data_IF_169624284099
#
_entry.id   IF_169624284099
#
_cell.length_a   1.000
_cell.length_b   1.000
_cell.length_c   1.000
_cell.angle_alpha   90.00
_cell.angle_beta   90.00
_cell.angle_gamma   90.00
#
_symmetry.space_group_name_H-M   'P 1'
#
loop_
_entity.id
_entity.type
_entity.pdbx_description
1 polymer ?
#
# COMPACT_ATOMS: atom_id res chain seq x y z
N UNK A 1 24.74 -45.99 -10.95
CA UNK A 1 23.59 -46.18 -10.06
C UNK A 1 23.88 -45.08 -9.06
N UNK A 2 23.34 -43.58 -9.75
CA UNK A 2 23.27 -42.18 -8.88
C UNK A 2 22.05 -42.57 -7.97
N UNK A 3 22.71 -42.40 -6.55
CA UNK A 3 21.28 -42.80 -5.12
C UNK A 3 21.01 -41.47 -5.43
N UNK A 4 19.78 -41.30 -5.59
CA UNK A 4 18.76 -39.56 -5.55
C UNK A 4 18.96 -39.19 -4.13
N UNK A 5 18.42 -37.94 -3.75
CA UNK A 5 18.50 -37.79 -2.62
C UNK A 5 18.04 -38.06 -1.58
N UNK A 6 19.12 -38.70 -0.62
CA UNK A 6 18.44 -39.63 0.73
C UNK A 6 17.87 -38.38 1.67
N UNK A 7 16.45 -38.47 2.37
CA UNK A 7 16.15 -37.96 3.13
C UNK A 7 16.15 -38.75 4.68
N UNK A 8 17.36 -38.01 5.33
CA UNK A 8 17.70 -38.92 6.39
C UNK A 8 16.28 -39.04 7.21
N UNK A 9 15.57 -39.97 7.79
CA UNK A 9 14.42 -40.23 8.73
C UNK A 9 15.13 -39.70 9.99
N UNK A 10 13.61 -39.68 10.60
CA UNK A 10 12.95 -39.04 12.10
C UNK A 10 14.32 -39.25 13.11
N UNK A 11 14.61 -40.92 13.46
CA UNK A 11 15.38 -41.40 14.29
C UNK A 11 17.14 -41.05 14.18
N UNK A 12 17.29 -40.99 12.75
CA UNK A 12 18.17 -40.63 12.25
C UNK A 12 18.68 -38.87 12.67
N UNK A 13 17.59 -38.53 12.10
CA UNK A 13 17.87 -36.93 12.66
C UNK A 13 18.08 -36.43 14.22
N UNK A 14 17.23 -37.15 14.99
CA UNK A 14 17.12 -36.90 16.62
C UNK A 14 18.53 -37.39 17.19
N UNK A 15 19.07 -39.03 16.61
CA UNK A 15 20.55 -39.27 17.09
C UNK A 15 21.60 -37.87 16.83
N UNK A 16 21.71 -37.47 15.41
CA UNK A 16 22.44 -36.82 15.17
C UNK A 16 22.33 -35.32 16.13
N UNK A 17 20.90 -34.56 16.41
CA UNK A 17 20.94 -33.62 17.21
C UNK A 17 21.46 -33.92 18.56
N UNK A 18 20.89 -35.77 19.15
CA UNK A 18 21.54 -35.69 20.92
C UNK A 18 22.96 -35.28 20.63
N UNK A 19 24.16 -35.86 19.75
CA UNK A 19 25.67 -36.11 19.28
C UNK A 19 26.11 -34.82 19.41
N UNK A 20 25.23 -34.06 18.33
CA UNK A 20 25.64 -32.36 18.02
C UNK A 20 25.60 -31.69 19.70
N UNK A 21 25.02 -32.13 20.21
CA UNK A 21 24.48 -31.14 21.49
C UNK A 21 25.51 -32.03 22.42
N UNK A 22 25.73 -32.84 22.58
CA UNK A 22 27.05 -33.96 23.30
C UNK A 22 28.39 -33.65 22.33
N UNK A 23 28.79 -32.38 21.27
CA UNK A 23 30.04 -32.04 20.75
C UNK A 23 30.67 -33.27 20.43
N UNK A 24 29.71 -34.21 19.77
CA UNK A 24 30.40 -35.22 18.69
C UNK A 24 30.22 -34.45 17.66
N UNK A 25 31.76 -34.67 17.00
CA UNK A 25 31.88 -34.52 15.84
C UNK A 25 31.01 -35.02 14.44
N UNK A 26 30.64 -34.46 13.68
CA UNK A 26 29.94 -34.74 12.26
C UNK A 26 30.71 -36.45 12.09
N UNK A 27 31.50 -36.74 11.65
CA UNK A 27 32.45 -37.82 11.22
C UNK A 27 32.10 -38.68 12.04
N UNK A 28 32.67 -38.55 13.30
CA UNK A 28 32.19 -39.90 14.58
C UNK A 28 30.94 -39.86 14.47
N UNK A 29 29.99 -38.81 14.76
CA UNK A 29 28.36 -39.38 14.65
C UNK A 29 28.07 -40.51 13.14
N UNK A 30 28.99 -39.99 12.04
CA UNK A 30 28.30 -41.19 10.80
C UNK A 30 28.61 -42.31 10.96
N UNK A 31 30.24 -42.45 11.86
CA UNK A 31 30.99 -43.76 11.80
C UNK A 31 29.85 -44.75 12.96
N UNK A 32 29.06 -44.11 14.10
CA UNK A 32 28.14 -44.99 14.79
C UNK A 32 27.05 -44.93 13.68
N UNK A 33 26.46 -44.87 13.03
CA UNK A 33 25.38 -45.45 11.75
C UNK A 33 26.30 -46.41 11.17
N UNK A 34 27.26 -46.46 10.96
CA UNK A 34 28.02 -47.62 10.12
C UNK A 34 28.15 -48.67 10.88
N UNK A 35 28.85 -48.43 12.00
CA UNK A 35 28.69 -49.92 12.89
C UNK A 35 27.36 -50.18 13.25
N UNK A 36 26.48 -49.39 13.84
CA UNK A 36 25.32 -49.97 14.33
C UNK A 36 24.46 -50.49 13.15
N UNK A 37 24.91 -50.02 11.54
CA UNK A 37 24.52 -50.77 10.29
C UNK A 37 25.04 -52.10 9.69
N UNK A 38 26.00 -52.51 10.00
CA UNK A 38 27.28 -53.53 10.25
C UNK A 38 28.36 -53.00 8.64
N UNK A 39 28.55 -51.46 8.50
CA UNK A 39 28.81 -51.06 7.42
C UNK A 39 28.46 -50.40 5.82
N UNK A 40 29.05 -49.57 5.26
CA UNK A 40 28.74 -48.39 4.70
C UNK A 40 27.56 -48.94 3.52
N UNK A 41 27.74 -49.86 3.26
CA UNK A 41 26.38 -50.43 2.21
C UNK A 41 25.40 -50.10 2.47
N UNK A 42 25.34 -50.40 3.62
CA UNK A 42 23.70 -50.53 4.88
C UNK A 42 23.04 -49.26 4.86
N UNK A 43 23.99 -47.74 4.82
CA UNK A 43 23.29 -47.04 5.04
C UNK A 43 22.59 -46.46 3.30
N UNK A 44 21.66 -45.54 3.81
CA UNK A 44 21.28 -45.19 2.55
C UNK A 44 21.49 -43.64 2.70
N UNK A 45 21.96 -42.85 3.32
CA UNK A 45 23.08 -41.53 3.63
C UNK A 45 24.62 -41.57 3.53
N UNK A 46 25.32 -40.23 3.20
CA UNK A 46 26.56 -40.50 3.37
C UNK A 46 27.44 -39.28 4.48
N UNK A 47 28.63 -39.22 4.74
CA UNK A 47 28.83 -38.41 6.13
C UNK A 47 28.51 -37.19 5.57
N UNK A 48 28.40 -36.67 4.31
CA UNK A 48 28.18 -35.47 3.66
C UNK A 48 26.52 -35.14 3.95
N UNK A 49 25.55 -35.89 3.98
CA UNK A 49 24.17 -35.40 4.27
C UNK A 49 23.99 -35.36 5.78
N UNK A 50 24.69 -36.27 6.70
CA UNK A 50 25.03 -35.77 8.32
C UNK A 50 25.66 -33.76 8.47
N UNK A 51 26.69 -33.69 7.70
CA UNK A 51 27.41 -32.43 7.83
C UNK A 51 26.30 -31.32 7.07
N UNK A 52 25.36 -31.66 6.04
CA UNK A 52 24.59 -30.70 5.18
C UNK A 52 23.38 -31.01 6.52
N UNK A 53 22.67 -31.45 7.36
CA UNK A 53 21.83 -31.54 8.28
C UNK A 53 22.20 -30.39 9.35
N UNK A 54 23.08 -30.44 9.82
CA UNK A 54 24.29 -29.73 10.85
C UNK A 54 24.00 -28.54 10.87
N UNK A 55 24.74 -28.11 9.29
CA UNK A 55 24.99 -26.96 8.46
C UNK A 55 23.30 -26.36 8.67
N UNK A 56 22.65 -27.31 7.93
CA UNK A 56 21.37 -26.23 7.53
C UNK A 56 20.43 -26.04 8.83
N UNK A 57 20.36 -26.92 10.04
CA UNK A 57 20.02 -26.79 11.15
C UNK A 57 20.67 -25.51 12.08
N UNK A 58 21.91 -25.03 11.81
CA UNK A 58 22.38 -23.86 12.19
C UNK A 58 22.15 -22.69 11.33
N UNK A 59 22.14 -22.73 10.55
CA UNK A 59 21.61 -21.90 9.44
C UNK A 59 20.18 -21.57 9.76
N UNK A 60 19.51 -22.38 9.98
CA UNK A 60 17.83 -21.96 10.26
C UNK A 60 17.73 -21.48 11.79
N UNK A 61 18.80 -22.12 12.50
CA UNK A 61 18.74 -21.42 14.07
C UNK A 61 18.99 -19.49 13.98
N UNK A 62 20.36 -19.60 13.44
CA UNK A 62 20.45 -18.32 13.24
C UNK A 62 19.92 -17.68 12.55
N UNK A 63 19.04 -18.01 11.38
CA UNK A 63 18.35 -17.06 10.60
C UNK A 63 16.98 -16.71 11.63
N UNK A 64 17.17 -17.42 12.55
CA UNK A 64 15.54 -17.70 13.33
C UNK A 64 16.21 -16.52 14.25
N UNK A 65 16.84 -16.48 15.23
CA UNK A 65 17.42 -15.41 16.09
C UNK A 65 18.00 -14.30 15.42
N UNK A 66 18.33 -14.04 14.30
CA UNK A 66 18.60 -12.75 13.45
C UNK A 66 17.26 -12.40 13.11
N UNK A 67 16.31 -13.48 12.71
CA UNK A 67 14.76 -12.53 12.31
C UNK A 67 13.89 -12.46 13.17
N UNK A 68 14.23 -12.75 14.25
CA UNK A 68 13.65 -12.36 15.86
C UNK A 68 14.00 -11.01 16.16
N UNK A 69 15.34 -10.84 16.54
CA UNK A 69 15.98 -9.60 16.91
C UNK A 69 15.67 -8.15 15.92
N UNK A 70 15.40 -8.61 14.46
CA UNK A 70 15.32 -7.79 13.65
C UNK A 70 14.07 -7.12 13.56
N UNK A 71 13.29 -8.10 13.80
CA UNK A 71 11.79 -8.05 13.94
C UNK A 71 11.13 -6.57 15.22
N UNK A 72 11.84 -7.66 16.26
CA UNK A 72 11.67 -6.72 17.62
C UNK A 72 12.69 -4.95 17.73
N UNK A 73 13.91 -5.00 17.07
CA UNK A 73 14.40 -3.90 16.72
C UNK A 73 13.38 -2.81 15.99
N UNK A 74 12.88 -3.78 14.50
CA UNK A 74 11.95 -2.86 13.83
C UNK A 74 10.48 -2.01 14.75
N UNK A 75 10.01 -3.24 15.77
CA UNK A 75 8.77 -2.93 16.47
C UNK A 75 8.56 -1.66 17.32
N UNK A 76 10.36 -1.49 17.46
CA UNK A 76 10.47 -0.54 18.82
C UNK A 76 10.31 0.41 17.87
N UNK A 77 10.87 0.94 17.03
CA UNK A 77 10.27 2.06 16.22
C UNK A 77 9.19 2.32 15.67
N UNK A 78 8.83 1.25 14.84
CA UNK A 78 7.50 1.63 13.89
C UNK A 78 6.04 0.27 14.34
N UNK A 79 6.34 0.02 15.78
CA UNK A 79 5.03 -0.91 16.15
C UNK A 79 4.28 -0.01 16.63
N UNK A 80 4.01 1.02 16.31
CA UNK A 80 2.77 1.93 17.23
C UNK A 80 1.39 1.46 16.81
N UNK A 81 1.14 0.77 15.65
CA UNK A 81 0.26 0.00 15.23
C UNK A 81 0.45 -0.45 14.28
N UNK A 82 -0.06 -1.73 14.74
CA UNK A 82 0.31 -3.30 13.62
C UNK A 82 -0.80 -3.89 13.07
N UNK A 83 -0.62 -3.91 11.62
CA UNK A 83 -1.28 -4.55 11.12
C UNK A 83 -1.19 -6.68 11.09
N UNK A 84 -2.12 -7.24 11.07
CA UNK A 84 -2.22 -8.63 11.13
C UNK A 84 -2.86 -9.52 9.70
N UNK A 85 -2.51 -10.22 9.48
CA UNK A 85 -3.82 -10.77 8.23
C UNK A 85 -3.24 -12.79 8.06
N UNK A 86 -4.31 -13.08 8.13
CA UNK A 86 -3.55 -14.52 7.28
C UNK A 86 -3.78 -14.67 5.57
N UNK A 87 -2.82 -15.49 5.20
CA UNK A 87 -2.89 -15.62 4.02
C UNK A 87 -3.25 -16.90 3.56
N UNK A 88 -4.00 -17.30 2.86
CA UNK A 88 -4.43 -18.33 2.41
C UNK A 88 -3.45 -19.36 2.48
N UNK A 89 -4.00 -20.87 3.08
CA UNK A 89 -2.69 -21.69 3.12
C UNK A 89 -1.98 -22.28 1.63
N UNK A 90 -1.07 -21.84 2.03
CA UNK A 90 0.59 -21.78 1.14
C UNK A 90 1.20 -23.16 1.34
N UNK A 91 0.80 -24.17 1.30
CA UNK A 91 1.49 -25.55 1.32
C UNK A 91 1.11 -26.47 1.41
N UNK A 92 2.03 -27.24 0.85
CA UNK A 92 1.64 -29.38 1.00
C UNK A 92 0.53 -29.63 2.19
N UNK A 93 1.03 -28.85 3.45
CA UNK A 93 1.03 -29.72 4.87
C UNK A 93 -0.51 -28.42 5.40
N UNK A 94 -1.46 -27.93 4.51
CA UNK A 94 -2.18 -27.14 4.90
C UNK A 94 -2.17 -26.09 6.46
N UNK A 95 -1.26 -25.43 6.21
CA UNK A 95 -0.74 -24.67 7.64
C UNK A 95 -1.31 -22.98 7.32
N UNK A 96 -1.94 -22.18 7.75
CA UNK A 96 -2.08 -20.86 7.70
C UNK A 96 -0.82 -20.15 8.12
N UNK A 97 -0.76 -19.22 7.53
CA UNK A 97 0.64 -17.97 7.82
C UNK A 97 0.16 -16.82 7.46
N UNK A 98 0.48 -16.42 8.97
CA UNK A 98 0.06 -15.27 9.83
C UNK A 98 1.45 -14.29 9.34
N UNK A 99 1.56 -12.50 8.90
CA UNK A 99 2.24 -11.82 8.84
C UNK A 99 1.87 -10.80 9.74
N UNK A 100 2.73 -10.12 10.55
CA UNK A 100 2.54 -8.82 11.61
C UNK A 100 3.32 -7.42 10.61
N UNK A 101 2.94 -6.81 10.18
CA UNK A 101 3.60 -5.70 9.58
C UNK A 101 3.05 -4.11 10.17
N UNK A 102 3.66 -3.25 10.16
CA UNK A 102 3.96 -2.08 10.14
C UNK A 102 3.80 -1.19 9.62
N UNK A 103 4.00 0.21 9.59
CA UNK A 103 4.37 1.17 8.85
C UNK A 103 5.53 1.76 9.33
N UNK A 104 6.26 2.09 8.54
CA UNK A 104 8.07 2.89 8.86
C UNK A 104 7.73 5.00 8.60
N UNK A 105 8.61 5.69 8.95
CA UNK A 105 8.58 7.07 9.02
C UNK A 105 8.17 7.59 7.54
N UNK A 106 8.40 6.64 6.28
CA UNK A 106 8.20 6.99 5.01
C UNK A 106 7.00 6.34 4.50
N UNK A 107 6.14 5.84 5.47
CA UNK A 107 4.72 5.11 4.76
C UNK A 107 4.69 3.81 4.31
N UNK A 108 6.04 3.26 4.34
CA UNK A 108 6.06 1.75 3.36
C UNK A 108 5.85 0.66 4.79
N UNK A 109 5.18 -0.08 4.14
CA UNK A 109 5.21 -1.91 5.20
C UNK A 109 6.42 -2.09 5.34
N UNK A 110 6.47 -2.42 6.60
CA UNK A 110 7.19 -3.00 7.62
C UNK A 110 6.91 -4.07 8.14
N UNK A 111 7.77 -5.54 7.47
CA UNK A 111 7.31 -6.61 8.12
C UNK A 111 8.31 -6.45 9.79
N UNK A 112 7.55 -6.86 10.21
CA UNK A 112 7.74 -7.22 11.93
C UNK A 112 7.77 -8.50 12.71
N UNK A 113 7.56 -9.36 11.92
CA UNK A 113 7.30 -10.94 12.02
C UNK A 113 5.86 -11.37 11.26
N UNK A 114 6.16 -13.11 11.23
CA UNK A 114 5.22 -14.13 10.91
C UNK A 114 5.38 -15.34 11.74
N UNK A 115 4.51 -16.29 11.20
CA UNK A 115 3.97 -17.09 12.15
C UNK A 115 3.12 -18.33 11.13
N UNK A 116 3.37 -19.54 11.52
CA UNK A 116 2.46 -20.55 10.70
C UNK A 116 1.61 -21.27 11.95
N UNK A 117 0.57 -21.39 11.89
CA UNK A 117 -0.65 -21.58 12.47
C UNK A 117 -0.95 -23.12 12.05
N UNK A 118 -1.83 -23.69 12.65
CA UNK A 118 -2.24 -25.03 12.21
C UNK A 118 -3.64 -24.68 11.63
N UNK A 119 -4.43 -24.09 12.14
CA UNK A 119 -5.70 -23.39 12.05
C UNK A 119 -6.13 -22.12 12.63
N UNK A 120 -7.64 -21.88 11.85
CA UNK A 120 -8.08 -20.14 12.45
C UNK A 120 -8.95 -20.13 13.99
N UNK A 121 -8.25 -21.08 14.86
CA UNK A 121 -9.33 -20.92 15.82
C UNK A 121 -8.88 -19.94 16.81
N UNK A 122 -9.63 -20.05 17.86
CA UNK A 122 -9.43 -18.98 18.89
C UNK A 122 -7.85 -19.12 19.75
N UNK A 123 -7.78 -20.51 20.60
CA UNK A 123 -6.72 -21.31 21.02
C UNK A 123 -5.17 -20.76 19.91
N UNK A 124 -5.51 -20.91 19.18
CA UNK A 124 -4.51 -21.13 18.05
C UNK A 124 -3.61 -19.57 17.74
N UNK A 125 -4.46 -18.70 17.86
CA UNK A 125 -4.73 -17.29 17.73
C UNK A 125 -4.04 -16.37 19.23
N UNK A 126 -4.49 -17.05 20.25
CA UNK A 126 -4.01 -16.83 21.75
C UNK A 126 -2.69 -17.15 21.44
N UNK A 127 -2.68 -18.16 21.51
CA UNK A 127 -0.91 -19.17 21.74
C UNK A 127 -0.44 -17.46 20.57
N UNK A 128 -0.26 -17.84 19.43
CA UNK A 128 0.47 -16.99 18.35
C UNK A 128 0.58 -15.21 19.46
N UNK A 129 -0.69 -14.57 19.41
CA UNK A 129 -0.27 -13.54 20.07
C UNK A 129 0.06 -13.27 21.70
N UNK A 130 -0.17 -14.27 22.29
CA UNK A 130 1.31 -14.55 23.65
C UNK A 130 2.89 -14.60 23.32
N UNK A 131 3.03 -15.43 22.16
CA UNK A 131 4.74 -15.90 21.89
C UNK A 131 4.78 -14.56 21.06
N UNK A 132 3.78 -13.53 20.21
CA UNK A 132 4.51 -12.60 19.76
C UNK A 132 4.70 -11.14 20.89
N UNK A 133 3.84 -11.00 21.73
CA UNK A 133 4.07 -10.38 22.87
C UNK A 133 5.44 -10.52 23.71
N UNK A 134 5.51 -11.52 23.82
CA UNK A 134 7.09 -12.14 24.69
C UNK A 134 8.22 -12.25 23.98
N UNK A 135 7.96 -12.73 22.37
CA UNK A 135 8.96 -11.51 21.29
C UNK A 135 9.84 -10.25 21.26
N UNK A 136 8.22 -9.32 21.53
CA UNK A 136 8.49 -8.29 21.52
C UNK A 136 8.45 -7.85 23.07
N UNK A 137 9.17 -8.43 23.70
CA UNK A 137 9.66 -8.21 25.28
C UNK A 137 8.34 -8.14 26.31
N UNK A 138 7.17 -8.25 25.84
CA UNK A 138 5.87 -7.62 27.10
C UNK A 138 5.47 -6.45 26.33
N UNK A 139 5.91 -5.96 25.70
CA UNK A 139 5.14 -4.39 24.70
C UNK A 139 4.34 -4.48 24.07
N UNK A 140 2.87 -4.22 24.30
CA UNK A 140 2.11 -4.20 23.19
C UNK A 140 1.77 -3.22 22.59
N UNK A 141 1.44 -2.92 20.89
CA UNK A 141 1.36 -1.96 20.10
C UNK A 141 -0.03 -1.01 21.31
N UNK A 142 -0.09 0.09 20.26
CA UNK A 142 -0.88 0.76 20.49
C UNK A 142 -2.60 0.92 19.81
N UNK A 143 -2.69 0.14 18.98
CA UNK A 143 -3.46 0.04 17.68
C UNK A 143 -3.07 -1.26 17.00
N UNK A 144 -4.20 -1.79 16.60
CA UNK A 144 -3.90 -3.40 16.10
C UNK A 144 -5.10 -4.12 15.16
N UNK A 145 -4.82 -3.93 13.81
CA UNK A 145 -5.47 -4.01 12.73
C UNK A 145 -5.70 -5.27 12.27
N UNK A 146 -6.94 -5.68 12.28
CA UNK A 146 -7.28 -7.09 11.28
C UNK A 146 -8.24 -7.09 10.42
N UNK A 147 -8.46 -8.30 10.19
CA UNK A 147 -9.83 -8.77 9.13
C UNK A 147 -11.08 -8.69 10.20
N UNK A 148 -11.82 -9.26 9.88
CA UNK A 148 -12.92 -9.49 10.53
C UNK A 148 -13.84 -10.89 11.23
N UNK A 149 -12.69 -11.30 11.70
CA UNK A 149 -12.09 -12.90 12.13
C UNK A 149 -12.88 -12.55 13.80
N UNK A 150 -14.06 -13.37 14.29
CA UNK A 150 -14.23 -13.27 15.54
C UNK A 150 -13.39 -13.78 16.38
N UNK A 151 -12.39 -14.97 15.56
CA UNK A 151 -11.90 -15.86 16.70
C UNK A 151 -10.37 -14.80 16.88
N UNK A 152 -9.81 -13.92 16.33
CA UNK A 152 -9.03 -12.68 16.25
C UNK A 152 -9.14 -11.87 17.03
N UNK A 153 -10.91 -11.15 16.93
CA UNK A 153 -10.85 -10.24 18.19
C UNK A 153 -11.11 -10.74 19.63
N UNK A 154 -11.29 -11.97 19.95
CA UNK A 154 -11.45 -12.79 21.12
C UNK A 154 -10.41 -12.73 21.63
N UNK A 155 -9.35 -13.63 20.61
CA UNK A 155 -7.73 -13.90 21.17
C UNK A 155 -6.55 -12.77 21.96
N UNK A 156 -7.05 -11.75 20.91
CA UNK A 156 -6.40 -9.89 21.25
C UNK A 156 -6.81 -9.71 22.67
N UNK A 157 -8.04 -9.91 22.96
CA UNK A 157 -8.93 -9.19 23.82
C UNK A 157 -8.04 -9.88 25.18
N UNK A 158 -8.01 -11.44 24.75
CA UNK A 158 -7.69 -12.12 25.96
C UNK A 158 -6.00 -11.78 26.51
N UNK A 159 -5.12 -11.67 25.09
CA UNK A 159 -4.09 -11.67 25.19
C UNK A 159 -3.31 -10.20 25.45
N UNK A 160 -4.45 -8.94 25.01
CA UNK A 160 -3.62 -7.56 25.52
C UNK A 160 -5.10 -6.97 25.12
N UNK A 161 -5.81 -7.26 26.62
CA UNK A 161 -6.94 -6.02 26.43
C UNK A 161 -6.99 -4.56 26.87
N UNK A 162 -6.02 -4.28 26.74
CA UNK A 162 -5.86 -2.43 26.54
C UNK A 162 -5.95 -2.26 25.01
N UNK A 163 -5.55 -2.84 24.11
CA UNK A 163 -5.34 -2.73 22.53
C UNK A 163 -6.67 -1.88 21.99
N UNK A 164 -6.04 -1.05 21.36
CA UNK A 164 -7.00 -0.77 20.02
C UNK A 164 -7.17 -1.84 19.22
N UNK A 165 -8.16 -2.55 19.09
CA UNK A 165 -8.43 -3.03 17.91
C UNK A 165 -9.31 -2.85 16.80
N UNK A 166 -9.28 -2.64 15.52
CA UNK A 166 -9.83 -2.41 14.55
C UNK A 166 -9.43 -2.86 13.37
N UNK A 167 -10.99 -3.15 12.29
CA UNK A 167 -10.56 -3.57 11.07
C UNK A 167 -9.59 -3.03 10.06
N UNK A 168 -8.86 -3.44 8.98
CA UNK A 168 -8.06 -3.20 8.41
C UNK A 168 -8.73 -2.55 7.32
N UNK A 169 -8.50 -1.52 6.65
CA UNK A 169 -9.65 -0.34 5.90
C UNK A 169 -9.88 -1.23 4.61
N UNK A 170 -8.94 -2.11 3.93
CA UNK A 170 -8.66 -2.62 3.00
C UNK A 170 -9.68 -3.77 2.33
N UNK A 171 -9.86 -4.37 3.96
CA UNK A 171 -10.71 -5.67 4.19
C UNK A 171 -12.26 -5.02 4.01
N UNK A 172 -12.34 -3.73 4.68
CA UNK A 172 -13.42 -2.62 4.81
C UNK A 172 -13.71 -2.55 3.22
N UNK A 173 -13.03 -1.94 2.07
CA UNK A 173 -13.00 -1.29 1.51
C UNK A 173 -13.19 -2.58 -0.26
N UNK A 174 -12.71 -4.19 0.01
CA UNK A 174 -12.92 -4.93 -0.60
C UNK A 174 -14.60 -5.63 -0.28
N UNK A 175 -15.04 -5.58 0.88
CA UNK A 175 -16.05 -5.99 0.79
C UNK A 175 -17.25 -5.06 0.52
N UNK A 176 -17.08 -4.03 0.79
CA UNK A 176 -18.35 -2.96 0.39
C UNK A 176 -18.93 -3.09 -0.95
N UNK A 177 -18.19 -3.42 -1.91
CA UNK A 177 -19.17 -3.56 -3.15
C UNK A 177 -19.34 -4.36 -3.19
N UNK A 178 -19.48 -6.11 -2.37
CA UNK A 178 -19.92 -7.21 -2.74
C UNK A 178 -21.51 -6.48 -1.90
N UNK A 179 -21.16 -6.02 -0.79
CA UNK A 179 -22.37 -5.84 0.33
C UNK A 179 -23.52 -4.80 -0.51
N UNK A 180 -22.87 -3.45 -1.50
CA UNK A 180 -24.03 -2.88 -2.31
C UNK A 180 -24.40 -3.40 -3.62
N UNK A 181 -24.28 -4.82 -3.69
CA UNK A 181 -24.33 -5.40 -5.02
C UNK A 181 -25.57 -5.24 -5.55
N UNK A 182 -26.68 -5.09 -4.74
CA UNK A 182 -28.42 -4.92 -5.38
C UNK A 182 -28.74 -3.32 -4.93
N UNK A 183 -28.11 -2.37 -4.99
CA UNK A 183 -28.23 -0.99 -4.83
C UNK A 183 -28.25 -0.11 -5.83
N UNK A 184 -29.20 0.49 -6.57
CA UNK A 184 -29.64 1.46 -7.45
C UNK A 184 -28.39 2.32 -6.86
N UNK A 185 -26.96 3.27 -7.97
CA UNK A 185 -25.98 3.75 -7.71
C UNK A 185 -24.84 3.54 -7.20
N UNK A 186 -24.60 1.95 -6.56
CA UNK A 186 -23.89 1.28 -5.77
C UNK A 186 -22.44 1.84 -6.25
N UNK A 187 -21.93 1.92 -7.50
CA UNK A 187 -21.08 2.45 -8.22
C UNK A 187 -20.66 4.34 -7.95
N UNK A 188 -21.30 5.15 -7.74
CA UNK A 188 -21.12 6.44 -7.33
C UNK A 188 -21.23 6.44 -6.08
N UNK A 189 -21.39 5.68 -4.96
CA UNK A 189 -21.11 5.31 -3.67
C UNK A 189 -19.61 4.79 -3.28
N UNK A 190 -19.31 3.70 -4.28
CA UNK A 190 -17.91 3.07 -4.21
C UNK A 190 -17.13 3.75 -4.46
N UNK A 191 -17.15 5.13 -5.30
CA UNK A 191 -16.51 5.73 -5.83
C UNK A 191 -16.25 6.93 -4.98
N UNK A 192 -17.61 7.38 -4.54
CA UNK A 192 -17.13 8.17 -3.24
C UNK A 192 -17.11 7.91 -2.22
N UNK A 193 -17.14 7.12 -1.52
CA UNK A 193 -16.80 6.40 -0.55
C UNK A 193 -15.09 6.09 -0.48
N UNK A 194 -14.28 5.99 -1.94
CA UNK A 194 -12.92 5.67 -1.70
C UNK A 194 -12.67 7.21 -2.28
N UNK A 195 -13.15 7.99 -2.45
CA UNK A 195 -12.76 9.04 -2.54
C UNK A 195 -12.52 9.86 -0.87
N UNK A 196 -13.61 9.75 -0.46
CA UNK A 196 -13.31 9.82 1.44
C UNK A 196 -12.25 9.39 2.03
N UNK A 197 -12.36 8.36 2.25
CA UNK A 197 -11.70 6.90 2.55
C UNK A 197 -9.79 7.14 2.34
N UNK A 198 -9.67 7.50 1.30
CA UNK A 198 -7.55 7.70 0.63
C UNK A 198 -7.63 9.09 0.41
N UNK A 199 -8.17 10.04 0.58
CA UNK A 199 -7.79 11.51 0.50
C UNK A 199 -8.31 12.06 2.14
N UNK A 200 -9.11 12.03 2.95
CA UNK A 200 -8.94 11.90 4.68
C UNK A 200 -7.67 12.15 5.20
N UNK A 201 -6.77 12.76 5.31
CA UNK A 201 -5.62 12.62 6.09
C UNK A 201 -5.46 13.05 8.14
N UNK A 202 -6.60 13.45 8.06
CA UNK A 202 -7.54 13.72 9.35
C UNK A 202 -8.72 13.67 9.73
N UNK A 203 -9.14 12.95 11.03
CA UNK A 203 -10.67 13.08 11.75
C UNK A 203 -11.42 13.75 11.24
N UNK A 204 -11.21 15.49 11.03
CA UNK A 204 -11.93 16.57 10.87
C UNK A 204 -11.64 16.60 8.85
N UNK A 205 -11.40 16.23 8.30
CA UNK A 205 -11.25 15.83 6.77
C UNK A 205 -12.14 14.91 6.33
N UNK A 206 -12.06 14.02 7.11
CA UNK A 206 -13.17 12.94 6.99
C UNK A 206 -14.69 12.91 7.28
N UNK A 207 -14.85 13.53 8.92
CA UNK A 207 -16.08 14.16 8.79
C UNK A 207 -16.51 15.01 8.39
N UNK A 208 -15.89 16.20 7.63
CA UNK A 208 -16.46 17.15 6.61
C UNK A 208 -15.95 17.02 5.57
N UNK A 209 -16.13 15.81 4.64
CA UNK A 209 -15.56 15.55 3.49
C UNK A 209 -16.73 15.45 2.30
N UNK A 210 -17.61 15.84 3.10
CA UNK A 210 -19.35 16.42 1.65
C UNK A 210 -19.40 17.62 2.57
N UNK A 211 -19.05 18.45 3.04
CA UNK A 211 -19.16 19.87 4.18
C UNK A 211 -18.21 20.78 3.11
N UNK A 212 -19.41 21.70 3.07
CA UNK A 212 -18.55 22.43 2.26
C UNK A 212 -18.11 23.91 3.00
N UNK A 213 -16.73 23.72 3.18
CA UNK A 213 -16.68 25.15 4.42
C UNK A 213 -17.11 26.48 3.60
N UNK A 214 -17.87 27.38 3.98
CA UNK A 214 -18.35 28.51 3.76
C UNK A 214 -17.33 29.01 3.38
N UNK A 215 -17.22 30.05 1.87
CA UNK A 215 -16.59 31.33 1.79
C UNK A 215 -16.84 32.50 3.56
N UNK A 216 -16.07 32.87 3.49
CA UNK A 216 -15.52 34.25 4.46
C UNK A 216 -16.28 35.16 4.14
N UNK A 217 -16.14 35.75 2.88
CA UNK A 217 -16.57 36.55 2.21
C UNK A 217 -17.56 36.18 0.99
N UNK A 218 -17.68 37.43 -0.15
CA UNK A 218 -18.74 37.02 -0.72
C UNK A 218 -17.64 37.70 -2.59
N UNK A 219 -17.25 37.07 -2.30
CA UNK A 219 -15.76 37.17 -2.91
C UNK A 219 -15.81 35.71 -4.26
N UNK A 220 -15.98 35.92 -5.37
CA UNK A 220 -15.89 35.34 -6.48
C UNK A 220 -14.38 34.11 -6.34
N UNK A 221 -13.54 34.81 -6.73
CA UNK A 221 -12.23 34.37 -6.45
C UNK A 221 -11.64 33.32 -4.93
N UNK A 222 -12.48 34.01 -3.63
CA UNK A 222 -12.47 32.54 -2.82
C UNK A 222 -13.60 31.86 -3.21
N UNK A 223 -14.65 31.85 -3.85
CA UNK A 223 -15.42 30.61 -4.07
C UNK A 223 -14.80 29.68 -5.15
N UNK A 224 -14.19 29.99 -5.94
CA UNK A 224 -13.32 29.57 -7.58
C UNK A 224 -12.20 28.39 -6.25
N UNK A 225 -11.61 29.06 -5.11
CA UNK A 225 -10.50 28.23 -4.57
C UNK A 225 -11.14 27.14 -3.76
N UNK A 226 -12.73 27.69 -3.08
CA UNK A 226 -13.42 26.75 -2.35
C UNK A 226 -13.73 25.46 -2.94
N UNK A 227 -14.05 25.38 -4.75
CA UNK A 227 -14.44 23.91 -5.37
C UNK A 227 -13.00 23.45 -5.41
N UNK A 228 -11.82 23.94 -5.44
CA UNK A 228 -11.10 22.89 -6.11
C UNK A 228 -10.26 22.58 -4.57
N UNK A 229 -10.04 23.24 -4.03
CA UNK A 229 -9.11 22.86 -3.14
C UNK A 229 -9.30 22.10 -1.83
N UNK A 230 -8.26 21.23 -1.33
CA UNK A 230 -8.50 20.60 -0.20
C UNK A 230 -9.00 21.28 0.96
N UNK A 231 -10.02 21.08 1.77
CA UNK A 231 -10.58 21.98 3.14
C UNK A 231 -9.30 22.27 3.67
N UNK A 232 -8.06 21.27 4.58
CA UNK A 232 -7.23 21.99 4.92
C UNK A 232 -6.48 23.12 4.14
N UNK A 233 -6.31 23.02 2.89
CA UNK A 233 -5.62 24.29 2.26
C UNK A 233 -6.69 25.54 1.94
N UNK A 234 -7.93 24.81 1.78
CA UNK A 234 -9.01 26.14 1.68
C UNK A 234 -9.06 27.30 2.81
N UNK A 235 -8.84 26.32 4.13
CA UNK A 235 -8.65 27.42 5.15
C UNK A 235 -7.59 27.97 5.51
N UNK A 236 -6.33 27.60 5.02
CA UNK A 236 -4.85 29.02 4.83
C UNK A 236 -5.55 29.55 4.07
N UNK A 237 -6.30 29.22 2.25
CA UNK A 237 -6.64 30.59 2.16
C UNK A 237 -7.87 31.33 1.84
N UNK A 238 -8.70 30.76 3.17
CA UNK A 238 -9.41 31.76 3.84
C UNK A 238 -9.06 32.68 4.24
N UNK A 239 -7.87 32.12 5.25
CA UNK A 239 -7.30 33.13 5.97
C UNK A 239 -6.66 34.14 5.26
N UNK A 240 -5.86 34.23 4.64
CA UNK A 240 -5.81 35.26 3.73
C UNK A 240 -6.63 36.13 3.05
N UNK A 241 -8.12 36.15 2.97
CA UNK A 241 -8.72 36.82 2.29
C UNK A 241 -9.71 37.20 3.96
N UNK A 242 -9.18 36.80 5.37
CA UNK A 242 -9.98 37.82 6.36
C UNK A 242 -8.97 38.82 6.58
N UNK A 243 -7.86 38.44 6.32
CA UNK A 243 -6.87 38.95 6.82
C UNK A 243 -6.88 40.22 6.40
N UNK A 244 -7.01 40.13 4.90
CA UNK A 244 -7.03 41.27 3.66
C UNK A 244 -7.88 42.83 4.15
N UNK A 245 -8.91 42.27 5.08
CA UNK A 245 -9.46 43.24 5.64
C UNK A 245 -8.54 44.64 6.42
N UNK A 246 -7.41 43.98 6.26
CA UNK A 246 -6.78 44.76 7.56
C UNK A 246 -5.56 45.50 6.41
N UNK A 247 -5.40 44.80 5.18
CA UNK A 247 -4.79 45.91 3.79
C UNK A 247 -5.76 47.07 3.25
N UNK A 248 -5.06 48.17 3.39
CA UNK A 248 -5.38 49.37 2.72
C UNK A 248 -4.67 49.79 1.39
N UNK A 249 -5.00 49.44 0.05
CA UNK A 249 -4.32 49.17 -0.85
C UNK A 249 -4.41 50.87 -1.44
N UNK A 250 -3.35 51.46 -2.59
CA UNK A 250 -2.92 52.62 -2.49
C UNK A 250 -2.29 52.52 -4.02
N UNK A 251 -3.19 53.18 -5.16
CA UNK A 251 -2.60 53.18 -6.65
C UNK A 251 -1.48 54.11 -6.67
N UNK A 252 0.10 53.73 -6.85
CA UNK A 252 1.32 54.25 -7.01
C UNK A 252 1.20 54.69 -8.72
N UNK A 253 1.27 54.01 -9.42
CA UNK A 253 2.06 54.04 -10.65
C UNK A 253 0.55 53.43 -11.64
N UNK A 254 0.07 54.12 -12.73
CA UNK A 254 -0.52 52.97 -13.85
C UNK A 254 0.40 53.12 -15.01
N UNK A 255 0.59 52.19 -15.96
CA UNK A 255 0.78 52.63 -17.85
C UNK A 255 0.64 51.38 -18.55
N UNK A 256 0.29 51.60 -19.38
CA UNK A 256 0.07 50.35 -20.72
C UNK A 256 -0.73 48.96 -20.00
N UNK A 257 -1.59 48.70 -18.93
CA UNK A 257 -1.82 47.49 -18.32
C UNK A 257 -1.41 47.21 -17.68
N UNK A 258 0.11 47.84 -17.32
CA UNK A 258 0.82 47.44 -15.95
C UNK A 258 0.50 48.81 -14.55
N UNK A 259 -0.19 48.13 -13.79
CA UNK A 259 -0.51 48.95 -12.02
C UNK A 259 0.88 48.26 -11.40
N UNK A 260 0.99 49.90 -10.25
CA UNK A 260 1.74 49.18 -9.43
C UNK A 260 1.57 50.05 -8.09
N UNK A 261 1.14 49.49 -6.79
CA UNK A 261 0.21 49.40 -6.02
C UNK A 261 1.24 49.42 -4.50
N UNK A 262 1.11 50.22 -3.55
CA UNK A 262 1.32 50.15 -2.21
C UNK A 262 0.12 49.54 -1.47
N UNK A 263 0.42 48.33 -0.87
CA UNK A 263 -0.09 47.90 -0.06
C UNK A 263 0.03 48.09 1.58
N UNK A 264 -0.61 49.14 2.11
CA UNK A 264 -0.23 48.68 3.74
C UNK A 264 -1.30 48.21 4.82
N UNK A 265 -0.41 46.83 5.22
CA UNK A 265 -1.01 45.61 6.15
C UNK A 265 -1.27 46.32 7.47
N UNK A 266 -1.94 46.86 7.93
CA UNK A 266 -2.49 47.43 9.75
C UNK A 266 -1.59 45.73 10.37
N UNK A 267 -0.44 46.00 11.08
CA UNK A 267 -0.44 44.92 11.96
C UNK A 267 -0.55 45.22 13.89
N UNK A 268 -0.59 46.66 14.07
CA UNK A 268 -1.17 47.50 15.11
C UNK A 268 -2.18 48.47 14.87
N UNK A 269 -2.19 49.32 16.31
CA UNK A 269 -3.60 50.06 15.66
C UNK A 269 -2.02 51.66 14.75
N UNK A 270 -0.75 51.40 15.34
CA UNK A 270 0.10 52.86 14.64
C UNK A 270 0.98 52.12 13.93
N UNK A 271 0.96 50.44 13.64
CA UNK A 271 1.97 49.82 12.25
C UNK A 271 1.44 49.51 11.46
N UNK A 272 2.25 49.69 10.26
CA UNK A 272 1.63 49.26 8.86
C UNK A 272 2.76 48.87 8.45
N UNK A 273 2.91 47.61 7.91
CA UNK A 273 3.67 47.26 6.96
C UNK A 273 3.51 47.25 5.36
N UNK A 274 4.67 47.68 5.12
CA UNK A 274 4.47 48.15 3.39
C UNK A 274 4.61 47.46 2.33
N UNK A 275 4.03 47.13 1.41
CA UNK A 275 4.09 45.96 0.25
C UNK A 275 4.01 46.50 -1.07
N UNK A 276 4.98 46.19 -1.88
CA UNK A 276 4.27 46.74 -3.31
C UNK A 276 3.77 45.57 -3.55
N UNK A 277 3.02 45.68 -5.24
CA UNK A 277 2.21 44.78 -5.41
C UNK A 277 2.22 44.94 -6.83
N UNK A 278 2.35 44.32 -8.03
CA UNK A 278 2.29 45.26 -9.60
C UNK A 278 1.47 43.73 -9.97
N UNK A 279 0.78 44.59 -10.66
CA UNK A 279 -0.37 43.98 -11.92
C UNK A 279 -0.42 44.26 -13.04
N UNK A 280 -0.10 43.32 -13.47
CA UNK A 280 -0.51 43.13 -15.43
C UNK A 280 -2.30 42.93 -15.77
N UNK A 281 -2.47 43.64 -16.27
CA UNK A 281 -4.32 43.39 -16.46
C UNK A 281 -3.98 42.28 -18.14
N UNK A 282 -2.92 42.81 -18.58
CA UNK A 282 -3.05 41.77 -19.94
C UNK A 282 -2.90 40.55 -19.89
N UNK A 283 -1.98 40.16 -18.88
CA UNK A 283 -1.50 39.15 -18.52
C UNK A 283 -2.09 38.39 -17.71
N UNK A 284 -3.09 39.01 -17.25
CA UNK A 284 -3.82 38.69 -15.83
C UNK A 284 -2.92 38.36 -14.92
N UNK A 285 -1.54 38.81 -14.24
CA UNK A 285 -0.88 38.50 -13.38
C UNK A 285 -0.82 39.56 -12.23
N UNK A 286 -0.61 38.72 -10.96
CA UNK A 286 -0.54 39.97 -10.15
C UNK A 286 0.67 39.05 -9.21
N UNK A 287 1.76 40.26 -9.04
CA UNK A 287 3.01 39.74 -7.75
C UNK A 287 3.08 40.74 -6.61
N UNK A 288 3.43 39.64 -6.06
CA UNK A 288 3.65 40.46 -4.66
C UNK A 288 4.97 40.33 -4.11
N UNK A 289 5.37 41.35 -3.16
CA UNK A 289 6.73 41.47 -2.79
C UNK A 289 6.89 40.47 -1.59
N UNK A 290 5.77 40.17 -1.11
CA UNK A 290 6.07 39.45 -0.14
C UNK A 290 6.06 37.54 -0.45
N UNK A 291 5.85 37.53 -1.37
CA UNK A 291 6.62 36.23 -2.30
C UNK A 291 5.93 34.61 -2.04
N UNK A 292 4.42 34.93 -1.30
CA UNK A 292 3.98 33.76 -0.38
C UNK A 292 3.66 32.90 -1.55
N UNK A 293 3.39 33.35 -2.32
CA UNK A 293 2.93 32.48 -3.88
C UNK A 293 3.95 31.71 -4.43
N UNK A 294 5.56 31.79 -4.71
CA UNK A 294 6.21 31.70 -5.26
C UNK A 294 7.14 30.94 -4.09
N UNK A 295 7.01 31.20 -2.68
CA UNK A 295 7.22 30.36 -1.85
C UNK A 295 6.42 29.22 -1.30
N UNK A 296 4.92 29.27 -1.46
CA UNK A 296 4.14 28.37 -0.82
C UNK A 296 3.48 28.10 -1.63
N UNK A 297 3.10 28.84 -2.82
CA UNK A 297 2.08 29.09 -3.52
C UNK A 297 0.63 29.32 -3.08
N UNK A 298 0.38 29.73 -1.92
CA UNK A 298 -0.55 30.71 -2.09
C UNK A 298 -0.85 32.07 -2.30
N UNK A 299 -2.16 32.75 -2.55
CA UNK A 299 -1.74 33.75 -2.75
C UNK A 299 -2.00 34.50 -1.75
N UNK A 300 -1.26 35.56 -1.26
CA UNK A 300 -1.44 36.74 -0.25
C UNK A 300 -2.33 37.68 -0.06
N UNK A 301 -2.35 37.91 0.91
CA UNK A 301 -3.94 38.68 1.03
C UNK A 301 -3.26 40.47 0.38
N UNK A 302 -1.60 40.56 0.22
CA UNK A 302 -1.60 41.92 -0.32
C UNK A 302 -2.24 41.55 -1.82
N UNK A 303 -1.98 40.59 -2.76
CA UNK A 303 -2.03 40.42 -3.35
C UNK A 303 -3.55 39.77 -4.11
N UNK A 304 -4.59 39.63 -2.92
CA UNK A 304 -5.99 39.41 -3.21
C UNK A 304 -6.69 40.91 -2.52
N UNK A 305 -6.06 41.78 -1.73
CA UNK A 305 -6.42 43.51 -1.79
C UNK A 305 -6.17 43.67 -2.82
N UNK A 306 -5.05 43.75 -3.91
CA UNK A 306 -5.49 44.67 -4.95
C UNK A 306 -6.28 44.37 -6.14
N UNK A 307 -5.57 42.48 -6.86
CA UNK A 307 -7.06 42.27 -6.88
C UNK A 307 -8.52 42.91 -7.09
N UNK A 308 -8.94 42.40 -5.54
CA UNK A 308 -10.46 43.33 -4.91
C UNK A 308 -10.47 44.67 -5.66
N UNK A 309 -9.29 45.81 -5.76
CA UNK A 309 -9.49 46.97 -6.06
C UNK A 309 -9.64 47.12 -8.04
N UNK A 310 -9.07 46.21 -8.21
CA UNK A 310 -8.75 46.24 -9.60
C UNK A 310 -10.04 45.31 -10.27
N UNK A 311 -10.80 45.01 -9.28
CA UNK A 311 -12.73 44.03 -9.51
C UNK A 311 -12.50 42.78 -10.37
N UNK A 312 -11.24 42.45 -9.78
CA UNK A 312 -10.95 40.80 -11.03
C UNK A 312 -11.87 39.68 -9.73
N UNK A 313 -12.54 39.30 -10.74
CA UNK A 313 -13.46 38.02 -10.16
C UNK A 313 -13.02 36.56 -10.26
N UNK A 314 -11.80 36.59 -11.06
CA UNK A 314 -11.22 34.48 -11.11
C UNK A 314 -9.89 35.15 -11.39
N UNK A 315 -9.06 34.52 -10.42
CA UNK A 315 -8.03 34.21 -10.68
C UNK A 315 -7.28 33.46 -11.69
N UNK A 316 -6.47 33.66 -12.97
CA UNK A 316 -5.56 32.78 -13.74
C UNK A 316 -5.63 31.29 -13.68
N UNK A 317 -5.69 30.26 -14.06
CA UNK A 317 -5.18 29.44 -13.30
C UNK A 317 -4.06 28.69 -13.10
N UNK A 318 -2.90 29.71 -13.55
CA UNK A 318 -1.62 29.69 -13.16
C UNK A 318 -1.42 29.32 -11.28
N UNK A 319 -2.58 30.27 -10.85
CA UNK A 319 -2.32 29.90 -9.43
C UNK A 319 -3.51 29.10 -8.47
N UNK A 320 -3.63 28.63 -9.53
CA UNK A 320 -4.64 27.04 -9.25
C UNK A 320 -3.90 26.34 -9.45
N UNK A 321 -3.30 25.92 -8.17
CA UNK A 321 -2.12 24.62 -7.86
C UNK A 321 -2.93 23.33 -7.67
N UNK A 322 -2.65 22.67 -8.59
CA UNK A 322 -2.78 21.40 -9.13
C UNK A 322 -3.06 20.10 -7.39
N UNK A 323 -1.66 19.98 -7.48
CA UNK A 323 -1.27 19.97 -5.74
C UNK A 323 -2.25 19.89 -4.56
N UNK A 324 -2.81 21.13 -4.65
CA UNK A 324 -3.69 21.44 -4.02
C UNK A 324 -4.83 20.80 -3.55
N UNK A 325 -5.60 20.69 -4.85
CA UNK A 325 -7.00 19.86 -5.57
C UNK A 325 -7.16 18.71 -4.90
N UNK A 326 -8.43 18.56 -4.53
CA UNK A 326 -9.16 17.82 -3.95
C UNK A 326 -9.42 16.68 -5.10
N UNK A 327 -9.58 17.34 -6.61
CA UNK A 327 -9.45 16.53 -7.24
C UNK A 327 -8.51 15.68 -7.90
N UNK A 328 -7.44 15.36 -7.20
CA UNK A 328 -6.02 14.55 -7.59
C UNK A 328 -6.46 13.59 -7.17
N UNK A 329 -5.96 12.38 -8.05
CA UNK A 329 -5.77 11.15 -7.14
C UNK A 329 -4.28 10.78 -6.79
N UNK A 330 -3.97 10.94 -5.47
CA UNK A 330 -2.61 11.16 -5.08
C UNK A 330 -1.87 9.85 -5.03
N UNK A 331 -0.49 9.79 -5.06
CA UNK A 331 0.20 8.68 -5.26
C UNK A 331 -0.05 7.79 -4.31
N UNK A 332 0.26 7.92 -3.28
CA UNK A 332 0.36 6.98 -2.06
C UNK A 332 -1.10 6.03 -2.02
N UNK A 333 -2.11 6.49 -3.33
CA UNK A 333 -3.09 4.94 -3.20
C UNK A 333 -2.50 4.18 -4.09
N UNK A 334 -1.52 4.26 -4.19
CA UNK A 334 -0.81 3.39 -5.42
C UNK A 334 0.25 2.38 -4.90
N UNK A 335 0.56 3.05 -3.46
CA UNK A 335 1.56 2.33 -2.36
C UNK A 335 0.86 1.15 -2.36
N UNK A 336 0.94 -0.24 -2.83
CA UNK A 336 0.45 -1.31 -2.73
C UNK A 336 1.68 -2.02 -1.11
N UNK A 337 0.67 -2.23 -0.19
CA UNK A 337 1.45 -2.79 0.36
C UNK A 337 2.11 -4.41 0.03
N UNK A 338 3.36 -4.68 0.65
CA UNK A 338 3.95 -5.81 0.01
C UNK A 338 3.83 -7.44 0.29
N UNK A 339 2.35 -7.55 -0.22
CA UNK A 339 1.87 -8.45 -0.20
C UNK A 339 1.81 -9.16 -2.18
N UNK A 340 2.87 -8.95 -2.39
CA UNK A 340 3.36 -10.41 -2.87
C UNK A 340 4.62 -10.28 -3.03
N UNK A 341 5.63 -10.84 -1.99
CA UNK A 341 6.66 -11.61 -2.17
C UNK A 341 6.11 -12.94 -1.40
N UNK A 342 5.69 -14.10 -1.91
CA UNK A 342 6.45 -14.91 -2.33
C UNK A 342 6.30 -15.64 -3.60
N UNK A 343 7.32 -16.11 -3.80
CA UNK A 343 8.31 -16.55 -5.13
C UNK A 343 7.16 -16.20 -6.55
N UNK A 344 8.33 -15.23 -7.17
CA UNK A 344 7.91 -14.53 -8.79
C UNK A 344 8.26 -15.40 -9.26
N UNK A 345 7.24 -16.18 -10.00
CA UNK A 345 7.71 -17.07 -11.41
C UNK A 345 8.65 -16.17 -12.23
N UNK A 346 9.47 -15.92 -12.80
CA UNK A 346 10.05 -14.87 -14.19
C UNK A 346 8.70 -14.16 -14.61
N UNK A 347 7.68 -14.58 -14.81
CA UNK A 347 6.58 -14.02 -15.47
C UNK A 347 5.71 -13.37 -15.15
N UNK A 348 5.30 -13.34 -13.42
CA UNK A 348 4.82 -12.80 -12.53
C UNK A 348 5.74 -11.01 -12.23
N UNK A 349 7.27 -11.39 -12.09
CA UNK A 349 8.24 -10.07 -12.53
C UNK A 349 7.93 -9.13 -13.43
N UNK A 350 8.14 -9.68 -14.35
CA UNK A 350 7.49 -8.91 -16.24
C UNK A 350 6.59 -8.04 -16.00
N UNK A 351 5.45 -9.00 -14.87
CA UNK A 351 3.97 -8.45 -15.14
C UNK A 351 3.97 -7.14 -14.54
N UNK A 352 4.52 -7.47 -12.81
CA UNK A 352 3.96 -5.95 -12.10
C UNK A 352 5.74 -5.18 -12.55
N UNK A 353 6.59 -5.35 -13.18
CA UNK A 353 7.39 -4.37 -14.14
C UNK A 353 6.34 -3.94 -15.03
N UNK A 354 5.82 -4.25 -15.81
CA UNK A 354 4.88 -3.84 -16.95
C UNK A 354 3.64 -3.06 -16.61
N UNK A 355 3.21 -3.18 -15.36
CA UNK A 355 2.19 -2.93 -14.84
C UNK A 355 2.40 -1.31 -14.00
N UNK A 356 3.23 -1.03 -13.36
CA UNK A 356 4.62 -0.28 -13.09
C UNK A 356 4.51 0.81 -14.34
N UNK A 357 5.15 0.32 -14.82
CA UNK A 357 5.48 0.79 -16.64
C UNK A 357 4.24 2.07 -16.74
N UNK A 358 3.29 1.08 -17.51
CA UNK A 358 1.92 1.43 -17.68
C UNK A 358 1.44 2.71 -17.07
N UNK A 359 0.95 2.53 -15.73
CA UNK A 359 0.48 3.33 -14.83
C UNK A 359 1.07 5.15 -15.22
N UNK A 360 2.52 5.26 -15.17
CA UNK A 360 2.77 6.14 -15.55
C UNK A 360 2.26 7.36 -16.76
N UNK A 361 2.17 6.02 -17.29
CA UNK A 361 2.46 6.46 -19.39
C UNK A 361 0.47 6.95 -19.25
N UNK A 362 -0.21 5.99 -18.88
CA UNK A 362 -1.53 5.57 -18.54
C UNK A 362 -2.09 7.19 -18.10
N UNK A 363 -1.48 7.38 -16.81
CA UNK A 363 -1.39 8.90 -16.19
C UNK A 363 -1.08 10.12 -16.95
N UNK A 364 0.31 9.94 -17.60
CA UNK A 364 0.42 11.17 -18.31
C UNK A 364 -0.52 11.41 -19.97
N UNK A 365 -1.00 10.16 -20.50
CA UNK A 365 -1.68 10.25 -21.66
C UNK A 365 -3.01 10.65 -21.06
N UNK A 366 -3.90 10.58 -20.24
CA UNK A 366 -5.38 10.98 -19.35
C UNK A 366 -5.28 12.44 -19.61
N UNK A 367 -4.15 13.55 -19.42
CA UNK A 367 -4.51 14.18 -19.44
C UNK A 367 -4.95 15.04 -20.48
N UNK A 368 -4.87 14.57 -21.95
CA UNK A 368 -5.60 14.93 -23.25
C UNK A 368 -6.21 13.83 -23.86
N UNK A 369 -7.28 14.16 -24.63
CA UNK A 369 -7.97 13.06 -25.57
C UNK A 369 -7.32 12.42 -26.74
N UNK A 370 -6.22 13.59 -27.29
CA UNK A 370 -5.52 13.26 -28.55
C UNK A 370 -4.50 12.28 -28.01
N UNK A 371 -3.71 12.19 -26.70
CA UNK A 371 -2.79 11.53 -26.49
C UNK A 371 -3.04 10.38 -25.73
N UNK A 372 -4.47 10.40 -25.37
CA UNK A 372 -5.05 8.90 -25.10
C UNK A 372 -5.43 7.93 -26.19
N UNK A 373 -5.62 8.74 -27.38
CA UNK A 373 -6.26 7.99 -28.57
C UNK A 373 -4.15 7.44 -29.11
N UNK A 374 -3.60 8.16 -29.22
CA UNK A 374 -2.26 7.69 -29.66
C UNK A 374 -1.72 6.89 -28.79
N UNK A 375 -1.88 6.28 -27.61
CA UNK A 375 -1.85 5.34 -26.46
C UNK A 375 -2.44 4.21 -27.17
N UNK A 376 -3.59 4.39 -27.51
CA UNK A 376 -4.79 2.97 -27.96
C UNK A 376 -4.23 2.44 -28.75
N UNK A 377 -3.96 3.12 -30.33
CA UNK A 377 -3.36 2.46 -31.35
C UNK A 377 -1.82 2.20 -31.21
N UNK A 378 -1.35 2.73 -29.92
CA UNK A 378 0.23 2.22 -29.93
C UNK A 378 -0.01 1.02 -29.04
N UNK A 379 -1.06 0.47 -28.48
CA UNK A 379 -1.07 -0.68 -27.16
C UNK A 379 -1.73 -1.90 -28.31
N UNK A 380 -2.69 -1.29 -29.59
CA UNK A 380 -2.95 -2.06 -30.40
C UNK A 380 -1.85 -2.59 -31.91
N UNK A 381 -0.59 -1.21 -31.58
CA UNK A 381 -0.03 -2.51 -32.40
C UNK A 381 1.11 -2.69 -31.67
N UNK A 382 1.02 -2.98 -30.60
CA UNK A 382 2.21 -3.68 -29.65
C UNK A 382 1.74 -4.93 -29.98
N UNK A 383 0.46 -4.98 -29.47
CA UNK A 383 -0.34 -6.22 -29.11
C UNK A 383 -0.47 -7.35 -30.09
N UNK A 384 -0.32 -6.71 -31.87
CA UNK A 384 -0.25 -7.23 -32.88
C UNK A 384 1.00 -8.07 -33.10
N UNK A 385 2.12 -7.48 -32.72
CA UNK A 385 3.61 -7.74 -33.16
C UNK A 385 3.80 -8.86 -31.76
N UNK A 386 3.26 -8.66 -30.46
CA UNK A 386 3.58 -9.71 -29.62
C UNK A 386 2.52 -10.90 -29.96
N UNK A 387 1.67 -10.87 -30.46
CA UNK A 387 0.81 -11.94 -30.82
C UNK A 387 1.41 -12.53 -32.35
N UNK A 388 2.58 -12.16 -33.02
CA UNK A 388 2.92 -12.73 -33.98
C UNK A 388 4.49 -13.35 -33.74
N UNK A 389 5.44 -12.87 -32.65
CA UNK A 389 6.57 -13.32 -32.11
C UNK A 389 5.97 -14.63 -31.24
N UNK A 390 4.64 -14.76 -30.49
CA UNK A 390 4.14 -15.50 -30.02
C UNK A 390 4.04 -16.76 -31.11
N UNK A 391 3.11 -16.60 -31.81
CA UNK A 391 3.22 -17.72 -33.08
C UNK A 391 4.53 -18.13 -33.47
N UNK A 392 5.76 -17.27 -33.99
CA UNK A 392 6.44 -17.84 -34.14
C UNK A 392 7.58 -18.53 -33.20
N UNK A 393 7.62 -18.73 -32.04
CA UNK A 393 7.99 -19.10 -31.21
C UNK A 393 7.19 -20.61 -30.83
N UNK A 394 6.07 -21.11 -31.44
CA UNK A 394 5.15 -22.11 -31.13
C UNK A 394 5.33 -22.97 -32.52
N UNK A 395 6.14 -22.55 -33.43
CA UNK A 395 6.35 -23.20 -34.89
C UNK A 395 8.02 -23.91 -34.64
N UNK A 396 8.81 -23.67 -34.07
CA UNK A 396 9.87 -24.21 -33.41
C UNK A 396 9.79 -25.46 -32.59
N UNK A 397 8.99 -25.95 -32.08
CA UNK A 397 8.89 -26.48 -30.76
C UNK A 397 8.43 -27.77 -31.54
N UNK A 398 8.05 -28.37 -32.72
CA UNK A 398 7.56 -29.32 -33.12
C UNK A 398 7.88 -30.39 -33.51
N UNK A 399 9.26 -30.57 -33.62
CA UNK A 399 10.21 -31.54 -34.13
C UNK A 399 10.91 -32.65 -32.99
N UNK A 400 10.50 -33.08 -32.34
CA UNK A 400 11.08 -34.81 -32.02
C UNK A 400 9.42 -35.66 -30.77
N UNK A 401 9.20 -36.94 -31.61
CA UNK A 401 8.32 -38.00 -31.44
C UNK A 401 7.06 -37.85 -30.61
N UNK A 402 5.78 -37.86 -31.11
CA UNK A 402 5.20 -39.41 -31.88
C UNK A 402 5.36 -40.92 -30.49
N UNK A 403 4.13 -41.04 -29.91
CA UNK A 403 2.57 -40.95 -30.20
C UNK A 403 2.09 -42.20 -29.37
N UNK A 404 1.24 -41.84 -28.64
CA UNK A 404 -0.24 -43.03 -28.49
C UNK A 404 -1.26 -42.77 -27.30
N UNK A 405 -1.97 -41.98 -27.51
CA UNK A 405 -3.56 -42.23 -27.41
C UNK A 405 -4.28 -41.00 -27.68
N UNK A 406 -4.99 -40.89 -28.22
CA UNK A 406 -6.55 -41.38 -28.31
C UNK A 406 -7.42 -40.48 -27.59
N UNK A 407 -8.40 -39.64 -27.46
CA UNK A 407 -9.38 -38.91 -28.73
C UNK A 407 -9.76 -37.69 -28.02
N UNK A 408 -10.31 -36.76 -28.81
CA UNK A 408 -11.17 -35.68 -29.07
C UNK A 408 -11.81 -35.19 -28.45
N UNK A 409 -12.48 -34.02 -27.91
CA UNK A 409 -13.58 -33.19 -27.33
C UNK A 409 -12.88 -32.50 -26.51
N UNK A 410 -12.70 -31.36 -27.07
CA UNK A 410 -12.31 -29.65 -25.82
C UNK A 410 -14.13 -29.61 -25.83
N UNK A 411 -15.21 -29.82 -25.15
CA UNK A 411 -16.23 -29.32 -24.74
C UNK A 411 -15.89 -28.79 -23.58
N UNK A 412 -15.97 -27.69 -23.01
CA UNK A 412 -15.93 -27.15 -21.51
C UNK A 412 -17.16 -27.55 -21.39
N UNK A 413 -17.49 -28.54 -20.45
CA UNK A 413 -18.22 -29.12 -19.52
C UNK A 413 -17.98 -28.01 -18.10
N UNK A 414 -18.94 -26.89 -17.90
CA UNK A 414 -19.11 -26.22 -16.40
C UNK A 414 -18.96 -27.32 -15.40
N UNK A 415 -18.06 -27.19 -14.69
CA UNK A 415 -18.23 -28.06 -13.15
C UNK A 415 -19.60 -28.35 -12.58
N UNK A 416 -19.60 -29.64 -12.66
CA UNK A 416 -21.39 -30.47 -12.06
C UNK A 416 -21.38 -29.33 -10.74
N UNK A 417 -22.86 -28.88 -10.75
CA UNK A 417 -23.49 -27.99 -10.07
C UNK A 417 -23.58 -28.91 -8.64
N UNK A 418 -23.12 -28.83 -7.40
CA UNK A 418 -22.55 -29.28 -6.43
C UNK A 418 -24.24 -28.88 -5.59
N UNK A 419 -25.00 -29.41 -5.77
CA UNK A 419 -26.46 -29.11 -4.62
C UNK A 419 -26.24 -29.14 -3.35
N UNK A 420 -26.33 -27.57 -3.19
CA UNK A 420 -26.24 -27.20 -1.14
C UNK A 420 -26.96 -28.22 -1.31
N UNK A 421 -26.86 -29.27 0.33
CA UNK A 421 -27.35 -29.83 0.96
C UNK A 421 -28.34 -28.43 1.81
N UNK A 422 -29.88 -28.02 1.58
CA UNK A 422 -30.62 -27.96 2.20
C UNK A 422 -30.74 -28.18 3.91
N UNK A 423 -30.80 -26.75 4.79
CA UNK A 423 -30.65 -26.47 6.53
C UNK A 423 -32.05 -27.83 6.16
N UNK A 424 -31.54 -28.37 7.82
CA UNK A 424 -33.31 -28.86 8.06
C UNK A 424 -34.17 -28.22 8.44
N UNK A 425 -35.77 -28.41 8.31
CA UNK A 425 -36.23 -27.60 8.90
C UNK A 425 -37.07 -28.11 10.16
N UNK A 426 -36.78 -26.94 11.32
CA UNK A 426 -37.26 -27.06 12.51
C UNK A 426 -38.82 -27.13 12.51
N UNK A 427 -39.49 -28.18 12.73
CA UNK A 427 -40.83 -28.24 13.26
C UNK A 427 -41.67 -27.36 14.51
#
# INVERSE_FOLDING_TARGET
>A
MLKQHSELSMSIRRTIENNKEAGIRPSKTYQSFVAAAGGHRELNFIEKDVRNYITREVRNVSEQEDAKEFGRAAFEYFGDVISFDTTYNTNRYNLVCGSFVGVNHHGQSTLLGCSLMKNEEIESFKLLFQCWLCCMGGNAPKGFLTDQCASMKRALEACMPTIIHRWFIWHIMKKIPSKLNGYKGHAEIEQEMSQVVWNSHSKDSFDNFHTVIPCATKSSIEAQFQDVYTHQKFRVVQAQFRRKANCITRLTNSALGYSVYEVGEQVSSLIFNKFVVTYDSVATEVKCQCLLFESRGILCRHALSVLSFEQVTQVSPRYILERWSKKVKRQHTHIKSSHNEPLLEPRSKRFDELVFCSQNICKFTSELEELTAILHCAYDTIMVEMEELKAKRKGTSSLSHKDANLESVNEFQSPPRIRTRGRPKIG
#
